data_IF_026685903937
#
_entry.id   IF_026685903937
#
_cell.length_a   1.000
_cell.length_b   1.000
_cell.length_c   1.000
_cell.angle_alpha   90.00
_cell.angle_beta   90.00
_cell.angle_gamma   90.00
#
_symmetry.space_group_name_H-M   'P 1'
#
loop_
_entity.id
_entity.type
_entity.pdbx_description
1 polymer ?
#
# COMPACT_ATOMS: atom_id res chain seq x y z
N UNK A 1 -3.47 -20.01 -1.66
CA UNK A 1 -2.56 -19.45 -0.51
C UNK A 1 -2.96 -18.55 0.25
N UNK A 2 -3.46 -18.40 1.46
CA UNK A 2 -3.29 -16.93 2.47
C UNK A 2 -2.20 -16.68 2.34
N UNK A 3 -1.70 -15.27 2.30
CA UNK A 3 -0.52 -14.55 2.67
C UNK A 3 -0.60 -13.74 3.40
N UNK A 4 0.60 -12.96 3.94
CA UNK A 4 0.49 -11.38 4.45
C UNK A 4 1.70 -10.76 4.06
N UNK A 5 1.31 -9.87 3.46
CA UNK A 5 2.61 -8.51 3.09
C UNK A 5 2.65 -7.20 4.21
N UNK A 6 3.79 -7.10 3.84
CA UNK A 6 4.23 -5.62 4.55
C UNK A 6 4.17 -4.56 3.73
N UNK A 7 4.08 -3.20 3.76
CA UNK A 7 4.18 -2.57 3.18
C UNK A 7 4.76 -1.52 3.63
N UNK A 8 5.79 -0.79 3.19
CA UNK A 8 6.04 0.56 4.03
C UNK A 8 6.48 1.26 2.71
N UNK A 9 5.80 3.20 2.70
CA UNK A 9 6.04 3.82 1.82
C UNK A 9 6.70 4.85 2.26
N UNK A 10 7.29 5.41 1.18
CA UNK A 10 8.35 6.48 1.68
C UNK A 10 8.22 7.43 0.49
N UNK A 11 7.45 8.76 0.96
CA UNK A 11 7.56 9.33 -0.42
C UNK A 11 8.70 10.49 -0.75
N UNK A 12 8.60 10.44 -1.76
CA UNK A 12 9.99 11.40 -1.86
C UNK A 12 9.57 13.23 -2.28
N UNK A 13 8.80 13.59 -1.65
CA UNK A 13 8.10 14.67 -1.58
C UNK A 13 8.49 15.37 0.24
N UNK A 14 7.61 16.63 -0.05
CA UNK A 14 7.51 17.26 1.61
C UNK A 14 6.13 17.35 1.98
N UNK A 15 5.13 16.58 1.71
CA UNK A 15 3.76 16.27 1.97
C UNK A 15 3.76 15.12 1.81
N UNK A 16 4.34 14.13 2.88
CA UNK A 16 4.64 13.04 3.01
C UNK A 16 3.58 12.13 3.87
N UNK A 17 3.08 12.92 4.49
CA UNK A 17 1.64 12.20 5.34
C UNK A 17 0.76 12.48 4.86
N UNK A 18 0.35 13.03 3.76
CA UNK A 18 -1.32 13.21 2.70
C UNK A 18 -0.60 11.76 2.04
N UNK A 19 0.09 11.69 1.45
CA UNK A 19 1.13 10.98 0.56
C UNK A 19 0.82 9.41 1.07
N UNK A 20 1.31 9.29 2.56
CA UNK A 20 1.27 8.16 3.05
C UNK A 20 -0.39 7.58 3.02
N UNK A 21 -1.38 8.82 3.99
CA UNK A 21 -2.58 8.39 4.07
C UNK A 21 -3.15 8.30 2.75
N UNK A 22 -3.23 9.11 1.77
CA UNK A 22 -4.35 8.17 0.86
C UNK A 22 -3.50 7.36 -0.02
N UNK A 23 -2.29 6.59 0.09
CA UNK A 23 -1.90 5.62 0.02
C UNK A 23 -2.87 4.21 0.80
N UNK A 24 -2.47 4.68 2.47
CA UNK A 24 -3.54 3.29 2.94
C UNK A 24 -5.04 3.47 3.07
N UNK A 25 -5.33 4.53 2.46
CA UNK A 25 -6.88 4.24 2.15
C UNK A 25 -7.25 3.70 0.96
N UNK A 26 -6.60 3.76 -0.16
CA UNK A 26 -6.70 3.18 -1.26
C UNK A 26 -6.48 1.59 -0.81
N UNK A 27 -5.22 1.55 -0.31
CA UNK A 27 -5.72 -0.05 0.06
C UNK A 27 -6.70 -0.92 1.15
N UNK A 28 -7.05 0.37 2.01
CA UNK A 28 -8.68 0.09 2.44
C UNK A 28 -9.61 -0.06 1.59
N UNK A 29 -9.72 -0.10 0.68
CA UNK A 29 -10.88 0.24 -0.77
C UNK A 29 -10.63 -1.08 -1.33
N UNK A 30 -9.69 -2.10 -1.42
CA UNK A 30 -9.19 -3.23 -1.59
C UNK A 30 -10.23 -4.36 -1.33
N UNK A 31 -10.30 -4.19 0.18
CA UNK A 31 -11.50 -5.62 0.21
C UNK A 31 -10.84 -6.47 1.15
N UNK A 32 -9.28 -6.23 1.31
CA UNK A 32 -8.54 -7.02 2.26
C UNK A 32 -8.73 -6.75 3.84
N UNK A 33 -8.06 -7.36 4.65
CA UNK A 33 -7.88 -6.99 5.87
C UNK A 33 -6.52 -6.48 6.14
N UNK A 34 -6.35 -4.85 6.97
CA UNK A 34 -5.53 -4.54 6.57
C UNK A 34 -5.51 -3.44 8.13
N UNK A 35 -4.06 -3.98 8.43
CA UNK A 35 -3.41 -3.73 9.80
C UNK A 35 -2.40 -2.21 9.82
N UNK A 36 -2.70 -1.83 10.17
CA UNK A 36 -1.81 -0.33 10.57
C UNK A 36 -0.85 -0.17 11.64
N UNK A 37 0.45 -0.05 11.30
CA UNK A 37 1.50 0.33 12.76
C UNK A 37 2.06 1.56 12.13
N UNK A 38 2.71 2.40 12.96
CA UNK A 38 3.27 3.65 12.75
C UNK A 38 5.05 3.71 11.71
N UNK A 39 5.01 2.53 11.51
CA UNK A 39 6.16 2.34 10.87
C UNK A 39 5.75 1.29 9.45
N UNK A 40 4.63 0.66 9.30
CA UNK A 40 4.48 0.32 8.30
C UNK A 40 2.31 -0.53 8.59
N UNK A 41 2.34 -1.07 6.99
CA UNK A 41 0.94 -1.14 7.00
C UNK A 41 1.25 -3.09 6.80
N UNK A 42 0.57 -3.99 7.46
CA UNK A 42 0.54 -5.15 7.07
C UNK A 42 -1.32 -5.41 6.14
N UNK A 43 -1.07 -6.02 5.32
CA UNK A 43 -2.26 -6.66 4.34
C UNK A 43 -2.42 -8.16 3.95
N UNK A 44 -3.16 -8.77 4.33
CA UNK A 44 -3.41 -9.92 3.98
C UNK A 44 -4.74 -10.30 3.37
N UNK A 45 -4.47 -11.61 2.24
CA UNK A 45 -5.18 -12.25 1.99
C UNK A 45 -4.76 -13.15 0.59
N UNK A 46 -5.41 -13.35 -0.35
CA UNK A 46 -5.10 -14.62 -1.06
C UNK A 46 -4.36 -14.09 -1.97
N UNK A 47 -3.11 -15.23 -2.36
CA UNK A 47 -1.89 -14.67 -3.30
C UNK A 47 -1.79 -13.76 -4.69
N UNK A 48 -2.56 -14.81 -5.15
CA UNK A 48 -3.21 -14.25 -6.77
C UNK A 48 -3.98 -12.60 -6.44
N UNK A 49 -4.73 -12.76 -5.74
CA UNK A 49 -5.76 -11.24 -5.61
C UNK A 49 -4.73 -10.28 -5.54
N UNK A 50 -4.36 -10.57 -4.15
CA UNK A 50 -3.38 -9.30 -3.72
C UNK A 50 -2.42 -8.83 -4.24
N UNK A 51 -1.70 -9.34 -4.49
CA UNK A 51 -0.44 -9.92 -5.63
C UNK A 51 -0.82 -8.32 -6.56
N UNK A 52 -1.77 -9.09 -7.31
CA UNK A 52 -2.47 -8.70 -8.49
C UNK A 52 -2.84 -6.78 -8.04
N UNK A 53 -3.59 -6.89 -7.34
CA UNK A 53 -4.27 -5.38 -6.92
C UNK A 53 -3.35 -4.72 -6.12
N UNK A 54 -1.95 -4.97 -5.37
CA UNK A 54 -1.08 -4.00 -5.15
C UNK A 54 -0.03 -4.29 -5.73
N UNK A 55 0.39 -4.69 -6.96
CA UNK A 55 1.01 -4.24 -8.12
C UNK A 55 0.25 -3.05 -8.83
N UNK A 56 -1.09 -3.60 -9.29
CA UNK A 56 -1.83 -2.05 -9.79
C UNK A 56 -1.74 -1.25 -8.83
N UNK A 57 -1.88 -1.24 -7.66
CA UNK A 57 -1.70 0.12 -6.63
C UNK A 57 -0.67 0.62 -6.61
N UNK A 58 0.38 -0.03 -6.63
CA UNK A 58 2.11 0.29 -6.17
C UNK A 58 2.49 1.30 -7.55
N UNK A 59 1.82 0.74 -9.06
CA UNK A 59 2.13 1.17 -10.09
C UNK A 59 1.52 2.61 -10.09
N UNK A 60 0.28 2.87 -9.59
CA UNK A 60 -0.07 4.18 -9.96
C UNK A 60 0.18 5.06 -8.77
N UNK A 61 0.85 4.40 -7.87
CA UNK A 61 1.49 5.48 -7.13
C UNK A 61 2.67 6.16 -7.27
N UNK A 62 3.60 5.21 -7.96
CA UNK A 62 4.78 5.64 -8.46
C UNK A 62 4.06 6.75 -9.96
N UNK A 63 3.19 6.40 -10.70
CA UNK A 63 2.77 7.48 -11.62
C UNK A 63 2.71 8.69 -11.11
N UNK A 64 1.86 8.74 -10.24
CA UNK A 64 1.32 9.78 -9.56
C UNK A 64 2.53 10.72 -8.52
N UNK A 65 3.42 10.08 -7.95
CA UNK A 65 4.35 10.78 -7.47
C UNK A 65 5.64 10.19 -7.00
N UNK A 66 7.21 10.19 -7.28
CA UNK A 66 8.11 9.90 -6.65
C UNK A 66 7.92 9.27 -5.35
N UNK A 67 8.32 8.14 -4.94
CA UNK A 67 8.11 7.20 -3.67
C UNK A 67 8.62 6.08 -3.87
N UNK A 68 9.49 5.54 -3.00
CA UNK A 68 10.18 3.98 -2.35
C UNK A 68 8.98 3.03 -1.80
N UNK A 69 9.00 1.90 -2.14
CA UNK A 69 8.04 0.74 -1.76
C UNK A 69 8.85 -0.30 -0.66
#
# INVERSE_FOLDING_TARGET
MNISVELTLLPLNDDFESSIKSFIKKLRTLGFKVLENPMSTHIYGEYDALMHSLQDLIKKSFENEPSVV
#
